data_IF_082819201625
#
_entry.id   IF_082819201625
#
_cell.length_a   1.000
_cell.length_b   1.000
_cell.length_c   1.000
_cell.angle_alpha   90.00
_cell.angle_beta   90.00
_cell.angle_gamma   90.00
#
_symmetry.space_group_name_H-M   'P 1'
#
loop_
_entity.id
_entity.type
_entity.pdbx_description
1 polymer ?
#
# COMPACT_ATOMS: atom_id res chain seq x y z
N UNK A 1 50.76 20.47 -17.17
CA UNK A 1 50.48 21.00 -17.29
C UNK A 1 49.70 20.27 -16.95
N UNK A 2 49.05 20.58 -17.08
CA UNK A 2 48.10 20.07 -17.00
C UNK A 2 47.46 19.46 -16.27
N UNK A 3 46.75 19.25 -15.69
CA UNK A 3 46.15 18.72 -15.18
C UNK A 3 45.40 18.76 -14.80
N UNK A 4 45.16 19.23 -14.47
CA UNK A 4 44.28 19.58 -14.00
C UNK A 4 42.78 19.09 -14.26
N UNK A 5 41.87 18.85 -14.11
CA UNK A 5 41.05 18.78 -14.97
C UNK A 5 40.68 17.15 -13.86
N UNK A 6 40.27 16.69 -13.22
CA UNK A 6 39.86 16.15 -12.84
C UNK A 6 39.19 16.56 -11.41
N UNK A 7 38.41 17.52 -11.68
CA UNK A 7 37.73 17.59 -10.48
C UNK A 7 36.50 17.90 -10.31
N UNK A 8 35.39 17.11 -11.36
CA UNK A 8 34.12 17.20 -11.37
C UNK A 8 33.41 16.64 -10.77
N UNK A 9 34.41 14.85 -10.74
CA UNK A 9 33.35 13.90 -10.67
C UNK A 9 32.01 14.11 -9.57
N UNK A 10 33.02 14.20 -8.29
CA UNK A 10 32.18 14.35 -6.81
C UNK A 10 30.79 15.05 -6.50
N UNK A 11 30.50 15.77 -7.53
CA UNK A 11 29.36 16.79 -7.82
C UNK A 11 28.03 15.33 -8.01
N UNK A 12 27.86 14.81 -8.75
CA UNK A 12 26.95 14.02 -9.15
C UNK A 12 26.73 13.09 -8.12
N UNK A 13 27.10 12.45 -7.01
CA UNK A 13 26.65 11.83 -6.16
C UNK A 13 26.15 12.58 -4.99
N UNK A 14 25.80 13.73 -4.95
CA UNK A 14 24.69 14.39 -4.09
C UNK A 14 23.45 14.47 -4.72
N UNK A 15 23.17 14.38 -5.91
CA UNK A 15 22.32 14.24 -6.20
C UNK A 15 21.53 13.53 -6.52
N UNK A 16 21.93 12.10 -6.56
CA UNK A 16 21.56 10.70 -5.87
C UNK A 16 20.68 10.90 -4.55
N UNK A 17 21.76 11.46 -4.02
CA UNK A 17 20.97 11.40 -1.96
C UNK A 17 19.36 11.98 -2.11
N UNK A 18 19.78 12.96 -2.60
CA UNK A 18 18.35 13.73 -2.55
C UNK A 18 16.90 13.02 -3.13
N UNK A 19 17.65 12.52 -3.83
CA UNK A 19 16.28 11.37 -4.98
C UNK A 19 15.50 9.97 -3.72
N UNK A 20 15.89 9.98 -2.94
CA UNK A 20 15.59 8.71 -1.74
C UNK A 20 14.65 9.11 -0.77
N UNK A 21 14.50 10.77 -0.29
CA UNK A 21 14.00 11.07 0.96
C UNK A 21 12.58 11.26 0.70
N UNK A 22 11.83 11.80 -0.57
CA UNK A 22 10.28 11.82 -0.74
C UNK A 22 9.66 10.74 -0.52
N UNK A 23 10.14 9.78 -1.19
CA UNK A 23 9.60 8.24 -0.91
C UNK A 23 8.67 8.03 0.40
N UNK A 24 10.15 7.99 1.15
CA UNK A 24 9.70 7.60 2.80
C UNK A 24 9.12 8.52 3.23
N UNK A 25 8.99 10.14 3.56
CA UNK A 25 7.83 10.78 3.49
C UNK A 25 6.40 10.78 3.44
N UNK A 26 6.35 10.35 2.19
CA UNK A 26 5.12 10.14 1.88
C UNK A 26 4.44 8.66 2.81
N UNK A 27 5.30 7.92 2.41
CA UNK A 27 4.61 6.84 3.11
C UNK A 27 4.46 6.37 5.01
N UNK A 28 5.22 7.40 5.46
CA UNK A 28 4.68 8.01 6.39
C UNK A 28 3.76 8.91 6.85
N UNK A 29 2.85 9.64 6.17
CA UNK A 29 1.91 10.63 6.06
C UNK A 29 0.97 10.16 5.41
N UNK A 30 1.21 9.00 4.30
CA UNK A 30 -0.27 7.92 4.44
C UNK A 30 -0.44 7.03 5.74
N UNK A 31 0.70 6.12 6.37
CA UNK A 31 0.33 5.42 7.83
C UNK A 31 -0.42 6.25 8.57
N UNK A 32 0.30 7.44 8.99
CA UNK A 32 -0.94 8.10 9.78
C UNK A 32 -1.80 8.93 9.30
N UNK A 33 -2.75 8.70 8.05
CA UNK A 33 -3.85 9.09 8.19
C UNK A 33 -4.65 8.07 8.22
N UNK A 34 -3.96 6.90 7.91
CA UNK A 34 -4.63 5.72 7.62
C UNK A 34 -4.89 5.33 9.73
N UNK A 35 -3.79 5.24 10.11
CA UNK A 35 -4.04 5.66 11.59
C UNK A 35 -5.00 6.64 12.21
N UNK A 36 -4.60 7.09 12.11
CA UNK A 36 -6.24 8.86 12.40
C UNK A 36 -7.31 8.33 12.43
N UNK A 37 -7.63 7.99 10.88
CA UNK A 37 -9.08 7.47 10.52
C UNK A 37 -9.30 6.57 11.29
N UNK A 38 -8.82 5.55 11.57
CA UNK A 38 -9.14 4.35 12.17
C UNK A 38 -9.49 4.86 13.84
N UNK A 39 -8.44 5.25 14.57
CA UNK A 39 -8.99 5.99 15.64
C UNK A 39 -9.87 6.91 15.92
N UNK A 40 -10.29 7.58 15.15
CA UNK A 40 -11.81 8.68 14.98
C UNK A 40 -12.77 7.59 14.50
N UNK A 41 -12.89 6.52 14.42
CA UNK A 41 -13.75 5.21 14.15
C UNK A 41 -14.30 5.69 12.75
N UNK A 42 -13.80 6.45 11.92
CA UNK A 42 -14.45 6.67 10.31
C UNK A 42 -13.57 5.59 9.41
N UNK A 43 -12.75 4.73 9.87
CA UNK A 43 -12.22 3.81 9.31
C UNK A 43 -12.39 2.33 9.66
N UNK A 44 -12.82 1.19 9.31
CA UNK A 44 -12.68 0.23 10.23
C UNK A 44 -10.84 -0.55 9.80
N UNK A 45 -10.37 -0.94 10.48
CA UNK A 45 -9.26 -1.28 10.77
C UNK A 45 -9.08 -2.61 9.79
N UNK A 46 -8.09 -3.42 9.13
CA UNK A 46 -7.92 -3.99 8.28
C UNK A 46 -7.82 -5.57 8.83
N UNK A 47 -7.72 -5.49 10.30
CA UNK A 47 -8.63 -6.87 10.85
C UNK A 47 -9.65 -6.78 11.08
N UNK A 48 -10.34 -6.10 10.97
CA UNK A 48 -12.39 -5.57 10.76
C UNK A 48 -12.70 -6.44 9.22
N UNK A 49 -11.72 -5.86 8.34
CA UNK A 49 -11.61 -6.14 7.08
C UNK A 49 -11.63 -7.70 6.83
N UNK A 50 -10.91 -8.34 7.40
CA UNK A 50 -10.09 -9.60 7.08
C UNK A 50 -11.32 -10.75 7.66
N UNK A 51 -11.56 -10.38 8.87
CA UNK A 51 -12.64 -10.73 9.75
C UNK A 51 -13.97 -10.99 8.83
N UNK A 52 -14.38 -10.11 8.01
CA UNK A 52 -15.75 -9.99 7.32
C UNK A 52 -15.47 -11.38 5.72
N UNK A 53 -14.12 -10.94 5.65
CA UNK A 53 -14.15 -11.26 4.06
C UNK A 53 -13.16 -12.44 4.22
N UNK A 54 -12.06 -12.83 4.51
CA UNK A 54 -11.37 -13.94 4.64
C UNK A 54 -12.65 -15.01 4.13
N UNK A 55 -13.58 -15.55 5.75
CA UNK A 55 -13.88 -16.57 5.87
C UNK A 55 -14.93 -16.78 4.52
N UNK A 56 -15.12 -15.67 4.12
CA UNK A 56 -15.96 -16.39 2.92
C UNK A 56 -15.12 -16.24 1.13
N UNK A 57 -14.28 -16.55 1.52
CA UNK A 57 -13.21 -17.27 0.10
C UNK A 57 -12.78 -18.12 0.31
N UNK A 58 -14.02 -19.18 0.39
CA UNK A 58 -13.48 -20.43 0.40
C UNK A 58 -12.41 -21.48 -0.28
N UNK A 59 -11.38 -22.00 -0.23
CA UNK A 59 -10.13 -22.54 -0.81
C UNK A 59 -9.51 -21.68 -1.71
N UNK A 60 -9.36 -20.40 -1.34
CA UNK A 60 -8.36 -19.89 -1.23
C UNK A 60 -7.56 -19.03 -0.31
N UNK A 61 -6.11 -18.55 -0.63
CA UNK A 61 -4.90 -18.63 0.04
C UNK A 61 -4.75 -17.18 0.36
N UNK A 62 -5.26 -16.51 1.24
CA UNK A 62 -5.01 -14.86 1.85
C UNK A 62 -3.67 -15.04 1.58
N UNK A 63 -3.41 -13.96 0.39
CA UNK A 63 -2.23 -12.91 0.38
C UNK A 63 -1.60 -12.33 1.03
N UNK A 64 -2.77 -11.33 1.49
CA UNK A 64 -2.22 -9.72 2.57
C UNK A 64 -3.09 -8.47 1.24
N UNK A 65 -3.21 -7.30 1.84
CA UNK A 65 -3.79 -6.73 1.66
C UNK A 65 -3.18 -5.20 0.74
N UNK A 66 -3.57 -4.13 0.16
CA UNK A 66 -3.53 -3.10 0.15
C UNK A 66 -4.41 -1.92 0.23
N UNK A 67 -4.12 -0.54 0.41
CA UNK A 67 -4.99 0.34 1.22
C UNK A 67 -4.57 1.45 0.60
N UNK A 68 -5.80 1.99 -0.49
CA UNK A 68 -5.62 3.44 -0.89
C UNK A 68 -6.43 4.22 0.09
N UNK A 69 -5.57 5.32 0.65
CA UNK A 69 -6.02 6.10 1.35
C UNK A 69 -6.65 6.79 0.72
N UNK A 70 -6.49 7.41 -0.53
CA UNK A 70 -7.30 8.78 -1.22
C UNK A 70 -9.01 8.12 -1.56
N UNK A 71 -9.24 6.66 -1.48
CA UNK A 71 -10.44 6.17 -2.15
C UNK A 71 -11.07 5.84 -0.71
N UNK A 72 -10.39 5.18 0.24
CA UNK A 72 -10.10 4.56 1.47
C UNK A 72 -11.14 2.75 1.63
N UNK A 73 -10.60 2.23 0.31
CA UNK A 73 -10.42 0.95 -0.09
C UNK A 73 -9.32 0.08 0.11
N UNK A 74 -9.90 -1.39 0.74
CA UNK A 74 -8.84 -1.93 1.12
C UNK A 74 -9.26 -2.97 -0.30
N UNK A 75 -8.01 -3.19 -0.59
CA UNK A 75 -7.58 -4.68 -1.97
C UNK A 75 -7.14 -5.85 -1.05
N UNK A 76 -7.75 -6.96 -1.00
CA UNK A 76 -7.78 -8.39 -0.62
C UNK A 76 -7.33 -9.03 -1.58
N UNK A 77 -5.94 -10.04 -1.31
CA UNK A 77 -5.83 -10.81 -2.49
C UNK A 77 -5.40 -11.55 -2.32
N UNK A 78 -6.28 -12.67 -2.76
CA UNK A 78 -6.36 -14.35 -2.66
C UNK A 78 -5.79 -15.19 -3.94
N UNK A 79 -5.56 -16.25 -3.90
CA UNK A 79 -5.22 -17.20 -4.47
C UNK A 79 -5.60 -18.46 -4.58
N UNK A 80 -6.59 -18.64 -5.55
CA UNK A 80 -7.28 -19.88 -5.95
C UNK A 80 -6.98 -20.63 -7.35
N UNK A 81 -6.54 -21.84 -7.10
CA UNK A 81 -6.31 -22.41 -8.05
C UNK A 81 -5.55 -22.07 -8.78
N UNK A 82 -4.20 -21.54 -8.48
CA UNK A 82 -3.25 -20.87 -9.42
C UNK A 82 -3.53 -19.14 -9.93
N UNK A 83 -4.90 -18.90 -9.29
CA UNK A 83 -5.36 -17.49 -9.67
C UNK A 83 -5.34 -16.52 -8.71
N UNK A 84 -4.94 -15.54 -8.90
CA UNK A 84 -4.97 -14.49 -7.61
C UNK A 84 -6.61 -13.34 -7.94
N UNK A 85 -7.33 -13.49 -7.21
CA UNK A 85 -8.40 -12.88 -6.69
C UNK A 85 -7.79 -11.59 -5.86
N UNK A 86 -8.53 -10.59 -6.25
CA UNK A 86 -8.77 -9.42 -5.82
C UNK A 86 -9.94 -8.87 -5.38
N UNK A 87 -9.87 -8.53 -3.95
CA UNK A 87 -12.18 -8.10 -3.63
C UNK A 87 -11.63 -7.00 -2.86
N UNK A 88 -12.27 -5.95 -3.82
CA UNK A 88 -12.16 -4.28 -3.16
C UNK A 88 -13.08 -4.50 -2.12
N UNK A 89 -12.80 -3.51 -0.98
CA UNK A 89 -13.57 -3.50 -0.04
C UNK A 89 -14.01 -2.03 0.75
N UNK A 90 -14.67 -1.06 1.01
CA UNK A 90 -14.96 -0.08 1.32
C UNK A 90 -14.31 0.07 3.17
N UNK A 91 -13.73 1.00 3.05
CA UNK A 91 -13.06 0.99 4.83
C UNK A 91 -13.87 1.60 5.55
N UNK A 92 -14.82 2.13 4.96
CA UNK A 92 -15.83 2.79 5.59
C UNK A 92 -17.07 2.04 5.90
N UNK A 93 -17.31 1.17 5.60
CA UNK A 93 -18.86 0.68 5.51
C UNK A 93 -18.54 -0.95 6.17
N UNK A 94 -17.02 -1.72 4.98
CA UNK A 94 -16.94 -2.75 5.43
C UNK A 94 -17.36 -3.96 4.20
N UNK A 95 -18.20 -2.96 3.63
CA UNK A 95 -19.02 -4.05 2.00
C UNK A 95 -17.99 -4.10 1.08
N UNK A 96 -18.14 -5.36 0.34
CA UNK A 96 -17.63 -5.34 -1.03
C UNK A 96 -17.77 -4.52 -2.14
N UNK A 97 -17.13 -3.85 -2.52
CA UNK A 97 -17.72 -2.78 -3.90
C UNK A 97 -16.87 -3.46 -5.39
N UNK A 98 -15.77 -4.18 -4.82
CA UNK A 98 -15.40 -4.72 -6.10
C UNK A 98 -14.76 -6.18 -6.10
N UNK A 99 -14.42 -6.72 -7.27
CA UNK A 99 -14.29 -8.04 -6.76
C UNK A 99 -13.51 -8.31 -8.64
N UNK A 100 -12.18 -9.02 -8.78
CA UNK A 100 -11.55 -9.41 -10.19
C UNK A 100 -10.98 -10.73 -9.52
N UNK A 101 -11.10 -11.40 -10.80
CA UNK A 101 -10.57 -13.25 -11.00
C UNK A 101 -11.73 -14.10 -10.96
N UNK A 102 -11.41 -15.18 -10.38
CA UNK A 102 -12.24 -16.10 -10.38
C UNK A 102 -11.83 -16.81 -8.94
#
# INVERSE_FOLDING_TARGET
>A
MMFRVALFAPLFVLAGLLAAAPAEAQRRGESRDVFEAMRTGKLLSIRDIEHRVVPTMRDAQYLGFDFDSGSGIYTLKFLRNGNVIWVEVDGHSGQVVGRSGN
#
